data_IF_635544393922
#
_entry.id   IF_635544393922
#
_cell.length_a   1.000
_cell.length_b   1.000
_cell.length_c   1.000
_cell.angle_alpha   90.00
_cell.angle_beta   90.00
_cell.angle_gamma   90.00
#
_symmetry.space_group_name_H-M   'P 1'
#
loop_
_entity.id
_entity.type
_entity.pdbx_description
1 polymer ?
#
# COMPACT_ATOMS: atom_id res chain seq x y z
N UNK A 1 6.60 47.42 48.86
CA UNK A 1 5.95 46.86 50.19
C UNK A 1 4.61 46.36 50.19
N UNK A 2 5.15 44.92 50.21
CA UNK A 2 3.10 44.24 50.69
C UNK A 2 3.58 42.31 51.17
N UNK A 3 3.85 42.94 52.39
CA UNK A 3 4.07 41.53 53.27
C UNK A 3 2.59 40.38 53.27
N UNK A 4 2.80 39.31 53.66
CA UNK A 4 1.77 38.75 53.80
C UNK A 4 2.07 36.96 53.86
N UNK A 5 3.17 36.86 55.30
CA UNK A 5 2.14 35.69 55.91
C UNK A 5 2.79 34.40 55.40
N UNK A 6 3.78 33.52 56.02
CA UNK A 6 3.87 32.59 56.35
C UNK A 6 2.66 31.08 57.19
N UNK A 7 2.30 30.39 56.24
CA UNK A 7 1.60 29.08 57.18
C UNK A 7 1.98 27.55 57.20
N UNK A 8 3.04 26.97 58.24
CA UNK A 8 3.11 26.04 58.05
C UNK A 8 1.78 25.55 58.51
N UNK A 9 1.59 24.16 57.69
CA UNK A 9 0.83 22.89 58.49
C UNK A 9 0.91 21.42 57.71
N UNK A 10 1.71 20.72 58.94
CA UNK A 10 1.69 19.08 58.59
C UNK A 10 1.15 18.09 58.72
N UNK A 11 1.31 16.90 58.38
CA UNK A 11 0.70 15.86 58.47
C UNK A 11 -0.17 15.13 58.38
N UNK A 12 -0.23 13.92 57.10
CA UNK A 12 -1.10 12.57 58.01
C UNK A 12 -0.98 11.98 57.22
N UNK A 13 0.11 10.81 56.96
CA UNK A 13 -0.34 9.53 56.11
C UNK A 13 -1.69 8.84 56.36
N UNK A 14 -2.19 8.52 55.77
CA UNK A 14 -3.48 7.39 56.02
C UNK A 14 -3.34 6.27 54.77
N UNK A 15 -2.56 5.16 55.45
CA UNK A 15 -2.96 3.88 54.42
C UNK A 15 -4.13 3.69 54.16
N UNK A 16 -4.90 2.98 53.50
CA UNK A 16 -6.34 2.10 53.07
C UNK A 16 -5.62 0.79 52.04
N UNK A 17 -5.30 -0.13 52.79
CA UNK A 17 -4.82 -1.37 51.94
C UNK A 17 -6.06 -2.06 51.97
N UNK A 18 -7.00 -1.39 50.69
CA UNK A 18 -8.39 -2.38 50.99
C UNK A 18 -8.83 -2.87 49.38
N UNK A 19 -8.54 -4.02 49.25
CA UNK A 19 -7.85 -5.10 48.67
C UNK A 19 -10.18 -5.40 48.00
N UNK A 20 -10.27 -4.85 47.32
CA UNK A 20 -11.29 -5.36 46.31
C UNK A 20 -11.43 -5.68 45.18
N UNK A 21 -11.12 -6.91 45.12
CA UNK A 21 -11.57 -7.88 43.97
C UNK A 21 -12.31 -7.77 43.06
N UNK A 22 -12.28 -6.77 42.25
CA UNK A 22 -13.37 -6.88 41.21
C UNK A 22 -13.35 -8.06 40.23
N UNK A 23 -13.86 -8.59 40.20
CA UNK A 23 -14.85 -9.58 39.05
C UNK A 23 -13.80 -9.20 37.54
N UNK A 24 -13.15 -9.55 37.32
CA UNK A 24 -12.42 -9.79 36.45
C UNK A 24 -14.05 -10.18 35.16
N UNK A 25 -14.42 -8.53 34.53
CA UNK A 25 -15.74 -8.46 33.20
C UNK A 25 -14.87 -9.30 32.33
N UNK A 26 -15.35 -10.43 32.21
CA UNK A 26 -14.91 -11.15 30.50
C UNK A 26 -15.40 -10.34 30.22
N UNK A 27 -14.22 -10.13 28.99
CA UNK A 27 -14.61 -8.74 27.57
C UNK A 27 -15.29 -9.72 26.96
N UNK A 28 -16.90 -8.92 26.89
CA UNK A 28 -17.53 -9.36 25.82
C UNK A 28 -17.43 -9.59 24.34
N UNK A 29 -17.44 -10.85 23.96
CA UNK A 29 -16.57 -11.51 22.68
C UNK A 29 -17.63 -10.62 21.49
N UNK A 30 -18.82 -9.80 22.22
CA UNK A 30 -19.39 -9.12 21.12
C UNK A 30 -19.23 -7.57 20.86
N UNK A 31 -18.15 -7.51 21.13
CA UNK A 31 -17.49 -5.44 21.17
C UNK A 31 -16.59 -5.54 20.04
N UNK A 32 -15.72 -6.73 19.63
CA UNK A 32 -15.23 -7.05 18.34
C UNK A 32 -16.03 -7.46 17.35
N UNK A 33 -17.40 -7.70 17.25
CA UNK A 33 -18.12 -7.75 16.33
C UNK A 33 -18.75 -6.07 15.98
N UNK A 34 -18.59 -5.70 16.68
CA UNK A 34 -19.41 -3.88 16.63
C UNK A 34 -18.22 -3.47 15.61
N UNK A 35 -17.37 -3.23 15.23
CA UNK A 35 -16.08 -3.13 14.79
C UNK A 35 -16.12 -3.13 12.92
N UNK A 36 -16.81 -4.66 13.30
CA UNK A 36 -16.89 -4.97 12.13
C UNK A 36 -18.48 -4.93 11.24
N UNK A 37 -19.28 -4.11 12.04
CA UNK A 37 -20.91 -3.65 11.75
C UNK A 37 -20.47 -2.23 10.91
N UNK A 38 -19.29 -1.56 10.56
CA UNK A 38 -19.41 -0.16 10.18
C UNK A 38 -19.05 -0.65 8.46
N UNK A 39 -19.87 -0.05 8.00
CA UNK A 39 -19.93 -0.26 5.87
C UNK A 39 -17.70 0.20 5.61
N UNK A 40 -17.71 1.05 6.32
CA UNK A 40 -16.41 1.85 6.03
C UNK A 40 -15.41 1.15 6.45
N UNK A 41 -15.00 0.01 7.59
CA UNK A 41 -14.35 -0.97 7.90
C UNK A 41 -13.98 -2.10 7.31
N UNK A 42 -15.05 -2.33 6.48
CA UNK A 42 -14.79 -3.94 5.33
C UNK A 42 -13.25 -3.35 4.37
N UNK A 43 -12.55 -4.51 4.72
CA UNK A 43 -11.56 -4.80 3.69
C UNK A 43 -11.77 -4.94 2.05
N UNK A 44 -11.42 -4.53 1.47
CA UNK A 44 -12.17 -4.51 -0.08
C UNK A 44 -10.59 -5.57 -0.50
N UNK A 45 -9.62 -5.70 -0.32
CA UNK A 45 -8.19 -6.44 -0.71
C UNK A 45 -7.25 -5.76 0.28
N UNK A 46 -6.42 -7.25 0.31
CA UNK A 46 -5.13 -7.17 1.08
C UNK A 46 -3.93 -6.71 -0.72
N UNK A 47 -3.60 -5.60 -0.12
CA UNK A 47 -1.75 -5.15 -0.70
C UNK A 47 -1.37 -5.66 -0.93
N UNK A 48 -0.55 -6.37 -2.22
CA UNK A 48 1.09 -6.39 -1.89
C UNK A 48 2.33 -5.18 -1.66
N UNK A 49 2.84 -5.19 -0.45
CA UNK A 49 3.41 -4.20 0.02
C UNK A 49 4.48 -3.96 0.55
N UNK A 50 5.47 -2.83 0.25
CA UNK A 50 6.75 -2.77 0.31
C UNK A 50 7.29 -3.30 1.80
N UNK A 51 6.37 -3.24 2.77
CA UNK A 51 6.91 -3.41 4.07
C UNK A 51 6.74 -4.79 4.63
N UNK A 52 6.90 -5.41 5.94
CA UNK A 52 6.31 -6.56 6.46
C UNK A 52 4.72 -6.60 6.40
N UNK A 53 4.34 -7.69 5.67
CA UNK A 53 2.97 -8.32 6.06
C UNK A 53 1.95 -7.62 4.73
N UNK A 54 0.99 -7.65 4.31
CA UNK A 54 0.17 -6.92 3.65
C UNK A 54 -0.39 -5.92 4.28
N UNK A 55 -0.60 -4.57 3.07
CA UNK A 55 -1.55 -3.80 3.61
C UNK A 55 -2.73 -3.73 3.28
N UNK A 56 -3.77 -3.32 4.14
CA UNK A 56 -5.52 -3.76 3.78
C UNK A 56 -5.68 -2.27 3.02
N UNK A 57 -6.43 -2.53 1.98
CA UNK A 57 -7.65 -1.41 1.56
C UNK A 57 -8.74 -1.66 1.88
N UNK A 58 -9.50 -0.89 2.67
CA UNK A 58 -10.74 -0.48 3.01
C UNK A 58 -11.67 0.20 2.49
N UNK A 59 -13.02 0.30 2.35
CA UNK A 59 -13.96 1.27 1.68
C UNK A 59 -13.95 2.56 2.07
N UNK A 60 -13.41 2.71 3.43
CA UNK A 60 -13.11 3.63 4.20
C UNK A 60 -14.67 4.70 3.70
N UNK A 61 -14.18 6.31 4.30
CA UNK A 61 -15.51 7.25 3.75
C UNK A 61 -14.49 8.52 3.69
N UNK A 62 -15.12 9.49 3.26
CA UNK A 62 -14.69 10.78 3.32
C UNK A 62 -15.59 11.74 3.17
N UNK A 63 -15.71 12.80 4.64
CA UNK A 63 -16.47 13.75 4.57
C UNK A 63 -15.57 15.20 4.05
N UNK A 64 -16.13 15.95 2.79
CA UNK A 64 -15.72 17.10 2.35
C UNK A 64 -15.52 18.07 2.78
N UNK A 65 -16.64 18.86 3.75
CA UNK A 65 -16.95 19.89 4.55
C UNK A 65 -15.70 19.67 5.47
N UNK A 66 -15.54 18.38 5.85
CA UNK A 66 -14.31 19.11 7.21
C UNK A 66 -12.86 18.30 6.74
N UNK A 67 -12.71 17.80 5.82
CA UNK A 67 -11.58 17.53 4.69
C UNK A 67 -11.05 16.17 5.48
N UNK A 68 -11.92 15.13 6.07
CA UNK A 68 -11.49 14.19 7.00
C UNK A 68 -12.07 12.76 6.16
N UNK A 69 -11.12 11.67 6.59
CA UNK A 69 -11.79 10.59 5.54
C UNK A 69 -10.60 9.46 5.41
N UNK A 70 -10.38 8.47 5.16
CA UNK A 70 -9.34 7.33 5.02
C UNK A 70 -10.29 6.55 3.68
N UNK A 71 -9.18 5.41 3.12
CA UNK A 71 -9.47 4.71 2.37
C UNK A 71 -9.44 4.70 1.02
N UNK A 72 -10.62 3.88 0.34
CA UNK A 72 -10.70 3.82 -0.80
C UNK A 72 -11.67 4.99 -1.31
N UNK A 73 -12.57 5.21 -0.58
CA UNK A 73 -13.54 6.79 -0.68
C UNK A 73 -12.73 8.08 -0.79
N UNK A 74 -12.14 7.82 -0.03
CA UNK A 74 -10.88 9.29 0.21
C UNK A 74 -10.15 9.33 -0.60
N UNK A 75 -9.54 8.08 -1.70
CA UNK A 75 -8.68 8.03 -2.77
C UNK A 75 -9.34 8.57 -3.92
N UNK A 76 -10.31 7.50 -4.35
CA UNK A 76 -11.39 8.45 -5.09
C UNK A 76 -12.17 9.67 -5.45
N UNK A 77 -12.66 10.02 -3.94
CA UNK A 77 -13.72 11.07 -4.13
C UNK A 77 -13.25 12.07 -4.11
N UNK A 78 -12.00 12.39 -3.20
CA UNK A 78 -10.88 13.23 -3.30
C UNK A 78 -10.14 13.82 -4.12
N UNK A 79 -9.26 13.01 -4.57
CA UNK A 79 -7.85 12.16 -5.17
C UNK A 79 -7.96 12.26 -6.62
N UNK A 80 -9.06 11.94 -6.98
CA UNK A 80 -9.43 11.10 -8.42
C UNK A 80 -8.23 10.20 -8.90
N UNK A 81 -8.03 9.04 -7.77
CA UNK A 81 -7.62 7.66 -8.45
C UNK A 81 -8.79 6.76 -8.03
N UNK A 82 -9.02 6.03 -9.54
CA UNK A 82 -10.09 5.58 -9.90
C UNK A 82 -10.23 4.34 -10.22
N UNK A 83 -8.58 3.40 -9.65
CA UNK A 83 -8.34 1.87 -9.90
C UNK A 83 -7.66 1.59 -8.85
N UNK A 84 -8.02 0.55 -8.57
CA UNK A 84 -7.75 -0.45 -7.88
C UNK A 84 -5.85 0.04 -7.52
N UNK A 85 -5.52 -1.01 -8.93
CA UNK A 85 -4.36 -1.62 -9.74
C UNK A 85 -3.25 0.14 -9.44
N UNK A 86 -3.85 1.14 -9.25
CA UNK A 86 -2.71 2.29 -9.07
C UNK A 86 -2.60 2.55 -7.49
N UNK A 87 -3.17 2.22 -6.83
CA UNK A 87 -3.18 1.99 -5.35
C UNK A 87 -2.39 1.00 -5.03
N UNK A 88 -2.08 -0.24 -5.43
CA UNK A 88 -1.40 -1.28 -5.96
C UNK A 88 -0.24 -1.24 -6.15
N UNK A 89 0.29 -0.77 -7.50
CA UNK A 89 1.29 -0.13 -7.64
C UNK A 89 2.35 0.55 -6.98
N UNK A 90 2.18 1.85 -6.49
CA UNK A 90 2.70 2.72 -5.32
C UNK A 90 3.04 1.60 -4.04
N UNK A 91 1.87 0.42 -3.69
CA UNK A 91 2.01 -0.19 -2.47
C UNK A 91 2.97 -0.63 -2.66
N UNK A 92 3.79 -1.23 -3.79
CA UNK A 92 4.77 -2.11 -3.74
C UNK A 92 6.16 -1.53 -4.51
N UNK A 93 5.96 -0.13 -4.18
CA UNK A 93 7.06 1.05 -3.76
C UNK A 93 7.84 0.59 -3.51
N UNK A 94 9.55 0.86 -3.68
CA UNK A 94 10.91 0.48 -2.91
C UNK A 94 10.79 1.62 -2.02
N UNK A 95 10.37 2.82 -2.87
CA UNK A 95 10.34 4.43 -2.25
C UNK A 95 9.63 4.72 -0.83
N UNK A 96 9.94 3.63 0.43
CA UNK A 96 9.00 3.98 1.37
C UNK A 96 9.48 4.78 2.93
N UNK A 97 8.93 5.98 3.16
CA UNK A 97 9.46 6.41 4.62
C UNK A 97 8.34 6.46 5.19
N UNK A 98 8.85 6.24 6.71
CA UNK A 98 8.21 6.42 7.67
C UNK A 98 7.36 8.08 8.06
N UNK A 99 6.59 8.09 8.75
CA UNK A 99 5.94 9.64 8.86
C UNK A 99 6.36 9.75 10.74
N UNK A 100 7.28 10.66 10.93
CA UNK A 100 7.54 10.58 12.36
C UNK A 100 7.90 9.76 13.15
N UNK A 101 6.88 9.87 14.31
CA UNK A 101 7.22 8.63 15.27
C UNK A 101 6.00 7.68 14.97
N UNK A 102 5.06 7.91 14.25
CA UNK A 102 4.01 6.88 14.26
C UNK A 102 4.00 5.72 13.68
N UNK A 103 3.00 4.76 13.18
CA UNK A 103 3.17 3.57 12.68
C UNK A 103 2.59 3.84 11.06
N UNK A 104 2.63 5.08 10.47
CA UNK A 104 2.29 5.64 9.41
C UNK A 104 3.71 5.70 8.32
N UNK A 105 3.42 5.04 7.41
CA UNK A 105 4.45 5.37 6.12
C UNK A 105 3.42 5.94 4.82
N UNK A 106 5.09 6.49 4.13
CA UNK A 106 4.53 7.25 2.85
C UNK A 106 5.58 6.28 1.79
N UNK A 107 4.72 5.61 0.85
CA UNK A 107 5.51 5.19 -0.42
C UNK A 107 5.52 5.86 -2.08
N UNK A 108 6.01 6.22 -2.42
CA UNK A 108 6.10 7.35 -3.72
C UNK A 108 6.33 6.31 -4.96
N UNK A 109 5.83 7.14 -5.92
CA UNK A 109 6.24 7.13 -7.21
C UNK A 109 6.22 8.04 -8.05
N UNK A 110 6.07 7.88 -9.62
CA UNK A 110 5.90 8.81 -10.77
C UNK A 110 4.89 8.38 -11.58
N UNK A 111 4.10 9.61 -11.66
CA UNK A 111 3.74 8.94 -13.23
C UNK A 111 3.81 10.83 -13.86
N UNK A 112 4.21 10.12 -15.40
CA UNK A 112 4.96 11.05 -16.29
C UNK A 112 3.72 10.89 -17.80
N UNK A 113 3.85 12.31 -18.20
CA UNK A 113 2.99 12.65 -19.32
C UNK A 113 3.97 12.97 -20.34
N UNK A 114 4.45 12.41 -21.63
CA UNK A 114 5.47 12.51 -22.66
C UNK A 114 4.66 13.10 -23.81
N UNK A 115 5.14 13.30 -24.91
CA UNK A 115 4.87 13.67 -26.37
C UNK A 115 6.12 13.36 -26.60
N UNK A 116 5.93 12.70 -27.85
CA UNK A 116 6.78 11.61 -28.66
C UNK A 116 6.88 12.71 -29.93
N UNK A 117 7.80 13.09 -30.48
CA UNK A 117 7.98 13.95 -32.03
C UNK A 117 9.21 13.31 -32.15
N UNK A 118 9.42 12.75 -34.22
CA UNK A 118 10.45 11.75 -34.44
C UNK A 118 10.98 11.35 -33.52
N UNK A 119 10.50 10.42 -33.12
CA UNK A 119 11.52 9.22 -31.87
C UNK A 119 11.76 9.91 -30.74
N UNK A 120 11.76 10.76 -30.86
CA UNK A 120 12.17 11.70 -29.35
C UNK A 120 10.80 12.02 -28.66
N UNK A 121 11.22 11.62 -27.41
CA UNK A 121 10.01 11.72 -26.38
C UNK A 121 10.52 12.59 -25.40
N UNK A 122 9.47 13.93 -24.90
CA UNK A 122 10.01 15.01 -24.36
C UNK A 122 8.80 14.75 -23.05
N UNK A 123 9.26 14.85 -21.63
CA UNK A 123 8.30 14.84 -20.65
C UNK A 123 7.31 16.23 -20.45
N UNK A 124 6.12 16.47 -20.98
CA UNK A 124 5.49 17.31 -20.91
C UNK A 124 4.73 17.44 -19.42
N UNK A 125 4.81 16.58 -18.42
CA UNK A 125 3.90 16.93 -17.23
C UNK A 125 3.96 15.60 -16.30
N UNK A 126 4.53 15.98 -15.09
CA UNK A 126 5.06 14.80 -14.25
C UNK A 126 4.14 14.88 -12.46
N UNK A 127 3.62 13.85 -11.87
CA UNK A 127 3.30 13.89 -10.84
C UNK A 127 3.95 12.93 -9.92
N UNK A 128 4.30 13.61 -8.89
CA UNK A 128 4.96 12.66 -8.14
C UNK A 128 3.58 11.94 -7.02
N UNK A 129 3.62 11.09 -6.49
CA UNK A 129 2.44 10.24 -6.28
C UNK A 129 2.69 9.75 -4.36
N UNK A 130 1.79 10.02 -3.53
CA UNK A 130 2.39 9.80 -2.46
C UNK A 130 1.04 8.58 -2.01
N UNK A 131 1.41 7.56 -1.63
CA UNK A 131 0.56 6.68 -0.75
C UNK A 131 0.78 6.50 0.42
N UNK A 132 -0.23 7.10 1.22
CA UNK A 132 -0.17 6.65 2.50
C UNK A 132 -0.65 5.56 3.37
N UNK A 133 0.20 4.83 4.10
CA UNK A 133 -0.51 3.29 4.84
C UNK A 133 -0.29 3.64 6.25
N UNK A 134 -1.25 3.19 7.29
CA UNK A 134 -1.14 2.63 8.88
C UNK A 134 -1.26 1.73 8.95
N UNK A 135 0.07 1.08 9.68
CA UNK A 135 0.09 0.09 10.31
C UNK A 135 -0.19 -0.80 11.32
N UNK A 136 -0.94 0.55 12.30
CA UNK A 136 -1.58 -0.01 13.38
C UNK A 136 -2.86 -0.92 13.41
N UNK A 137 -2.69 -1.85 14.04
CA UNK A 137 -3.74 -2.95 14.05
C UNK A 137 -5.37 -2.17 14.80
N UNK A 138 -6.39 -2.20 14.46
CA UNK A 138 -7.19 -2.07 15.00
C UNK A 138 -7.91 -3.24 15.76
N UNK A 139 -9.21 -2.92 16.26
CA UNK A 139 -9.82 -3.90 17.16
C UNK A 139 -10.64 -5.09 16.36
N UNK A 140 -10.53 -5.13 15.51
CA UNK A 140 -10.47 -6.41 14.48
C UNK A 140 -9.47 -7.13 14.33
N UNK A 141 -7.57 -7.07 14.39
CA UNK A 141 -7.00 -7.53 14.50
C UNK A 141 -6.08 -6.84 13.15
N UNK A 142 -6.81 -7.09 12.67
CA UNK A 142 -6.49 -6.31 11.13
C UNK A 142 -5.59 -4.67 10.73
N UNK A 143 -4.88 -4.47 10.13
CA UNK A 143 -4.18 -3.51 9.98
C UNK A 143 -5.14 -1.89 9.74
N UNK A 144 -5.02 -1.12 9.56
CA UNK A 144 -5.79 0.64 9.51
C UNK A 144 -5.79 0.26 7.68
N UNK A 145 -4.29 0.26 7.68
CA UNK A 145 -4.35 0.17 6.09
C UNK A 145 -4.11 1.33 5.44
N UNK A 146 -4.38 1.44 4.13
CA UNK A 146 -4.67 2.64 3.08
C UNK A 146 -5.16 3.96 3.41
N UNK A 147 -4.67 5.00 4.27
CA UNK A 147 -5.33 6.05 4.88
C UNK A 147 -5.74 6.69 3.27
N UNK A 148 -4.57 6.98 2.54
CA UNK A 148 -4.88 8.01 1.31
C UNK A 148 -3.89 7.82 0.17
N UNK A 149 -4.10 8.29 -1.30
CA UNK A 149 -3.30 8.05 -2.08
C UNK A 149 -3.71 9.28 -2.97
N UNK A 150 -2.86 10.23 -2.99
CA UNK A 150 -2.82 11.41 -3.94
C UNK A 150 -1.44 11.85 -5.04
N UNK A 151 -1.58 13.06 -5.78
CA UNK A 151 -0.72 14.03 -6.35
C UNK A 151 0.06 15.01 -5.74
N UNK A 152 1.32 15.09 -5.55
CA UNK A 152 1.81 15.99 -4.67
C UNK A 152 1.30 17.39 -5.78
N UNK A 153 1.20 18.29 -4.56
CA UNK A 153 0.79 19.68 -5.75
C UNK A 153 -0.45 20.17 -6.09
N UNK A 154 -1.69 18.95 -6.40
CA UNK A 154 -2.99 19.06 -6.94
C UNK A 154 -3.74 18.33 -6.09
N UNK A 155 -4.87 18.55 -5.55
CA UNK A 155 -6.12 18.12 -5.03
C UNK A 155 -6.34 16.96 -5.79
N UNK A 156 -7.25 17.24 -6.86
CA UNK A 156 -7.60 15.85 -7.98
C UNK A 156 -6.14 15.96 -8.69
N UNK A 157 -5.95 14.51 -9.00
CA UNK A 157 -4.88 13.66 -9.94
C UNK A 157 -5.81 13.77 -11.29
N UNK A 158 -5.31 14.22 -12.09
CA UNK A 158 -5.89 13.90 -13.81
C UNK A 158 -5.79 12.43 -14.13
N UNK A 159 -7.11 12.23 -14.61
CA UNK A 159 -7.51 11.23 -15.15
C UNK A 159 -6.37 10.15 -15.48
N UNK A 160 -5.69 10.57 -16.59
CA UNK A 160 -4.98 10.07 -16.77
C UNK A 160 -3.54 9.15 -16.06
N UNK A 161 -3.41 10.04 -14.83
CA UNK A 161 -2.76 9.49 -13.58
C UNK A 161 -2.80 7.94 -12.93
N UNK A 162 -4.17 7.68 -13.17
CA UNK A 162 -4.76 6.49 -12.52
C UNK A 162 -4.58 5.38 -13.31
N UNK A 163 -5.02 5.88 -14.72
CA UNK A 163 -4.76 4.79 -15.57
C UNK A 163 -3.60 4.45 -16.13
N UNK A 164 -2.63 5.37 -16.07
CA UNK A 164 -1.04 4.92 -16.42
C UNK A 164 -0.44 4.27 -15.51
N UNK A 165 -0.58 4.31 -13.77
CA UNK A 165 -0.15 3.33 -12.60
C UNK A 165 -1.00 2.26 -12.94
N UNK A 166 -2.16 1.86 -13.07
CA UNK A 166 -2.88 0.56 -13.42
C UNK A 166 -2.39 -0.09 -14.84
N UNK A 167 -2.02 0.20 -15.52
CA UNK A 167 -1.81 -0.19 -16.59
C UNK A 167 -0.36 -0.67 -16.35
N UNK A 168 0.72 0.19 -15.72
CA UNK A 168 1.90 -0.26 -15.43
C UNK A 168 1.91 -1.51 -14.18
N UNK A 169 1.06 -1.38 -13.53
CA UNK A 169 1.19 -2.37 -12.06
C UNK A 169 0.33 -3.98 -12.97
N UNK A 170 -0.39 -3.82 -14.15
CA UNK A 170 -0.37 -5.23 -15.39
C UNK A 170 0.33 -5.49 -16.10
N UNK A 171 1.43 -4.68 -16.09
CA UNK A 171 2.73 -4.83 -17.03
C UNK A 171 3.30 -5.66 -15.76
N UNK A 172 3.59 -5.61 -14.18
CA UNK A 172 4.55 -5.85 -13.77
C UNK A 172 4.24 -7.42 -12.89
N UNK A 173 2.50 -7.49 -12.96
CA UNK A 173 2.00 -8.67 -12.89
C UNK A 173 2.33 -10.01 -13.95
N UNK A 174 2.06 -9.27 -15.33
CA UNK A 174 2.45 -10.49 -16.72
C UNK A 174 3.90 -10.32 -16.71
N UNK A 175 4.79 -9.60 -16.05
CA UNK A 175 6.25 -9.96 -16.05
C UNK A 175 6.55 -11.18 -15.15
N UNK A 176 6.03 -10.75 -14.13
CA UNK A 176 6.38 -11.64 -12.96
C UNK A 176 5.55 -13.13 -13.51
N UNK A 177 4.84 -13.75 -14.14
CA UNK A 177 4.56 -14.82 -14.78
C UNK A 177 4.74 -15.43 -15.59
N UNK A 178 5.59 -14.03 -16.56
CA UNK A 178 6.41 -14.81 -17.61
C UNK A 178 7.41 -15.42 -17.11
N UNK A 179 8.19 -14.95 -15.95
CA UNK A 179 9.52 -15.65 -15.60
C UNK A 179 9.28 -17.06 -15.07
N UNK A 180 8.37 -17.11 -14.42
CA UNK A 180 7.93 -18.73 -13.99
C UNK A 180 7.63 -19.77 -15.01
N UNK A 181 7.01 -19.41 -16.22
CA UNK A 181 6.56 -20.24 -17.22
C UNK A 181 8.10 -20.59 -17.72
N UNK A 182 9.42 -19.59 -17.46
CA UNK A 182 10.68 -20.25 -18.10
C UNK A 182 11.46 -21.36 -16.93
N UNK A 183 11.48 -20.79 -15.88
CA UNK A 183 12.14 -21.63 -14.74
C UNK A 183 11.45 -23.11 -14.56
N UNK A 184 10.06 -23.50 -14.36
CA UNK A 184 9.41 -24.62 -14.52
C UNK A 184 9.65 -25.87 -15.65
N UNK A 185 10.00 -24.71 -17.50
CA UNK A 185 10.84 -25.50 -18.15
C UNK A 185 11.62 -25.65 -18.20
N UNK A 186 12.72 -25.50 -17.18
CA UNK A 186 14.38 -26.00 -17.21
C UNK A 186 14.61 -26.97 -16.47
N UNK A 187 13.69 -26.99 -15.42
CA UNK A 187 13.99 -28.75 -14.24
C UNK A 187 14.07 -29.86 -15.49
N UNK A 188 15.46 -29.69 -15.95
CA UNK A 188 15.89 -31.15 -16.87
C UNK A 188 15.78 -32.22 -15.58
N UNK A 189 14.23 -32.75 -16.13
CA UNK A 189 14.19 -34.66 -15.47
C UNK A 189 15.71 -35.57 -15.79
N UNK A 190 16.47 -35.51 -14.60
CA UNK A 190 17.59 -36.21 -15.00
C UNK A 190 16.46 -37.84 -15.05
N UNK A 191 16.45 -38.51 -16.05
CA UNK A 191 16.43 -40.31 -16.27
C UNK A 191 16.86 -40.78 -15.04
N UNK A 192 16.33 -41.02 -13.89
CA UNK A 192 17.05 -41.74 -12.60
C UNK A 192 15.90 -43.30 -13.59
N UNK A 193 16.15 -44.32 -13.49
CA UNK A 193 15.74 -45.29 -13.77
C UNK A 193 13.99 -45.81 -13.20
N UNK A 194 13.29 -45.92 -14.26
CA UNK A 194 11.72 -46.84 -13.95
C UNK A 194 12.09 -47.93 -13.11
N UNK A 195 11.62 -48.43 -12.11
CA UNK A 195 10.99 -49.33 -11.71
C UNK A 195 8.94 -49.38 -12.25
N UNK A 196 8.97 -50.92 -13.04
CA UNK A 196 7.34 -51.28 -13.72
C UNK A 196 6.84 -51.72 -12.94
N UNK A 197 5.47 -51.15 -12.53
CA UNK A 197 5.00 -51.55 -11.54
C UNK A 197 3.44 -51.37 -12.02
N UNK A 198 2.67 -52.63 -12.69
CA UNK A 198 1.68 -53.19 -13.19
C UNK A 198 0.97 -52.97 -12.12
N UNK A 199 0.21 -51.92 -11.60
CA UNK A 199 -1.43 -53.00 -11.63
C UNK A 199 -3.04 -51.71 -10.95
N UNK A 200 -3.72 -51.93 -11.83
CA UNK A 200 -4.84 -51.29 -11.72
C UNK A 200 -5.63 -51.73 -10.24
N UNK A 201 -6.79 -50.28 -10.30
CA UNK A 201 -8.08 -51.01 -10.32
C UNK A 201 -8.89 -49.50 -10.60
N UNK A 202 -9.80 -49.75 -11.15
CA UNK A 202 -10.94 -49.00 -11.50
C UNK A 202 -11.92 -48.35 -10.24
N UNK A 203 -12.51 -47.33 -11.67
CA UNK A 203 -13.82 -47.06 -10.66
C UNK A 203 -13.79 -46.14 -9.79
N UNK A 204 -14.17 -44.69 -9.18
CA UNK A 204 -15.32 -44.46 -9.02
C UNK A 204 -15.95 -42.40 -9.97
N UNK A 205 -17.06 -43.13 -10.25
CA UNK A 205 -17.86 -41.73 -10.83
C UNK A 205 -18.13 -40.93 -9.87
N UNK A 206 -18.30 -39.94 -9.78
CA UNK A 206 -18.57 -38.34 -8.72
C UNK A 206 -19.03 -37.24 -9.65
N UNK A 207 -20.32 -37.30 -9.54
CA UNK A 207 -20.85 -36.45 -10.32
C UNK A 207 -20.97 -34.55 -10.32
N UNK A 208 -21.30 -33.97 -11.11
CA UNK A 208 -21.22 -32.60 -11.22
C UNK A 208 -22.12 -31.89 -10.44
N UNK A 209 -21.73 -30.54 -10.30
CA UNK A 209 -21.95 -29.68 -9.14
C UNK A 209 -21.66 -28.07 -9.65
N UNK A 210 -22.31 -27.66 -10.53
CA UNK A 210 -21.89 -26.36 -10.97
C UNK A 210 -23.08 -25.46 -10.09
N UNK A 211 -22.05 -24.46 -9.44
CA UNK A 211 -22.91 -23.71 -8.60
C UNK A 211 -22.36 -21.95 -9.08
N UNK A 212 -22.91 -21.41 -9.80
CA UNK A 212 -23.16 -20.48 -11.12
C UNK A 212 -23.04 -19.23 -9.75
N UNK A 213 -21.87 -18.50 -9.45
CA UNK A 213 -21.20 -17.70 -9.23
C UNK A 213 -21.77 -16.07 -9.75
N UNK A 214 -22.78 -15.91 -9.99
CA UNK A 214 -24.00 -15.12 -10.57
C UNK A 214 -23.36 -13.25 -9.48
N UNK A 215 -21.86 -12.99 -9.70
CA UNK A 215 -21.97 -11.92 -9.17
C UNK A 215 -20.71 -10.97 -9.83
N UNK A 216 -20.31 -10.71 -10.63
CA UNK A 216 -19.45 -10.20 -11.86
C UNK A 216 -20.41 -8.72 -11.82
N UNK A 217 -19.99 -7.92 -11.45
CA UNK A 217 -20.89 -6.66 -12.46
C UNK A 217 -20.40 -6.03 -13.62
N UNK A 218 -21.10 -6.40 -14.68
CA UNK A 218 -21.16 -5.87 -15.70
C UNK A 218 -20.63 -4.64 -16.07
N UNK A 219 -19.61 -4.07 -15.86
CA UNK A 219 -18.85 -3.19 -16.37
C UNK A 219 -18.74 -2.94 -18.05
N UNK A 220 -19.93 -2.05 -18.15
CA UNK A 220 -20.38 -1.77 -19.70
C UNK A 220 -19.33 -0.60 -20.13
N UNK A 221 -19.00 -1.41 -21.63
CA UNK A 221 -18.42 -1.25 -22.71
C UNK A 221 -17.44 0.16 -22.34
N UNK A 222 -16.12 -0.28 -22.21
CA UNK A 222 -15.64 0.97 -22.19
C UNK A 222 -15.33 1.40 -23.55
N UNK A 223 -15.78 3.14 -23.60
CA UNK A 223 -15.77 3.68 -25.21
C UNK A 223 -14.10 3.38 -25.94
N UNK A 224 -14.40 3.09 -27.00
CA UNK A 224 -13.21 2.92 -27.99
C UNK A 224 -12.68 4.39 -27.80
N UNK A 225 -11.02 4.01 -27.78
CA UNK A 225 -9.79 5.13 -27.59
C UNK A 225 -9.76 5.64 -28.96
N UNK A 226 -11.45 6.30 -29.46
CA UNK A 226 -10.91 7.17 -30.64
C UNK A 226 -9.77 7.92 -31.08
N UNK A 227 -8.67 7.31 -31.85
CA UNK A 227 -7.76 7.51 -32.47
C UNK A 227 -7.25 8.83 -32.91
N UNK A 228 -6.69 9.96 -32.37
CA UNK A 228 -6.82 11.36 -32.60
C UNK A 228 -5.32 11.49 -32.93
N UNK A 229 -5.45 11.06 -34.60
CA UNK A 229 -4.06 11.09 -35.77
C UNK A 229 -3.79 12.45 -35.40
N UNK A 230 -3.16 13.33 -35.07
CA UNK A 230 -2.32 14.54 -34.71
C UNK A 230 -1.29 14.24 -34.16
N UNK A 231 0.39 14.09 -35.05
CA UNK A 231 1.30 14.43 -35.06
C UNK A 231 2.10 14.96 -33.86
N UNK A 232 1.93 14.09 -32.62
CA UNK A 232 2.76 13.82 -31.43
C UNK A 232 2.04 12.74 -30.31
N UNK A 233 2.48 11.58 -30.67
CA UNK A 233 1.78 10.83 -29.68
C UNK A 233 2.35 10.81 -27.92
N UNK A 234 1.28 11.13 -27.55
CA UNK A 234 1.20 11.27 -25.96
C UNK A 234 1.12 9.98 -25.75
N UNK A 235 2.63 9.60 -24.69
CA UNK A 235 2.83 8.59 -23.42
C UNK A 235 2.51 8.32 -22.74
N UNK A 236 1.78 8.00 -21.61
CA UNK A 236 1.99 7.71 -20.61
C UNK A 236 3.29 6.56 -19.81
N UNK A 237 3.91 7.16 -18.69
CA UNK A 237 4.62 5.94 -18.06
C UNK A 237 4.50 6.12 -16.63
N UNK A 238 4.83 5.23 -15.76
CA UNK A 238 5.02 4.96 -14.40
C UNK A 238 6.25 5.08 -14.20
N UNK A 239 6.82 4.89 -12.64
CA UNK A 239 7.99 4.55 -12.54
C UNK A 239 8.46 4.92 -10.41
N UNK A 240 8.89 4.14 -10.08
CA UNK A 240 9.19 4.58 -8.94
C UNK A 240 10.49 6.03 -8.11
N UNK A 241 10.76 5.91 -9.22
CA UNK A 241 12.36 6.91 -9.70
C UNK A 241 11.30 8.39 -10.36
N UNK A 242 12.01 9.27 -10.27
CA UNK A 242 11.49 10.14 -11.14
C UNK A 242 11.67 10.47 -12.62
N UNK A 243 11.56 10.69 -13.20
CA UNK A 243 11.20 10.43 -14.86
C UNK A 243 12.22 11.39 -15.68
N UNK A 244 13.07 10.69 -16.45
CA UNK A 244 13.98 11.60 -17.12
C UNK A 244 12.91 12.66 -18.21
N UNK A 245 13.48 13.95 -18.65
CA UNK A 245 13.02 15.25 -19.18
C UNK A 245 12.56 14.69 -20.67
N UNK A 246 13.41 13.88 -20.96
CA UNK A 246 13.66 13.35 -22.62
C UNK A 246 13.90 11.89 -22.59
N UNK A 247 13.44 11.22 -22.96
CA UNK A 247 14.06 9.85 -23.31
C UNK A 247 13.74 8.99 -24.93
N UNK A 248 14.52 8.34 -25.45
CA UNK A 248 14.07 7.75 -26.51
C UNK A 248 12.96 6.70 -26.65
N UNK A 249 11.94 7.02 -27.68
CA UNK A 249 10.80 5.73 -27.88
C UNK A 249 11.07 4.77 -27.47
N UNK A 250 12.30 3.95 -28.17
CA UNK A 250 12.92 3.18 -27.98
C UNK A 250 13.61 2.71 -26.48
N UNK A 251 13.79 3.57 -25.70
CA UNK A 251 13.51 3.60 -23.89
C UNK A 251 12.66 3.77 -23.76
N UNK A 252 11.46 4.15 -23.63
CA UNK A 252 10.40 4.26 -23.30
C UNK A 252 9.33 3.07 -23.76
N UNK A 253 9.88 2.32 -24.76
CA UNK A 253 9.45 1.13 -24.73
C UNK A 253 10.29 -0.43 -24.10
N UNK A 254 11.58 0.36 -23.84
CA UNK A 254 12.29 -0.71 -23.07
C UNK A 254 11.87 -0.61 -22.06
N UNK A 255 11.65 0.37 -21.40
CA UNK A 255 11.22 0.52 -19.64
C UNK A 255 9.37 0.31 -19.38
N UNK A 256 9.00 0.00 -20.74
CA UNK A 256 7.48 -0.96 -20.84
C UNK A 256 7.94 -2.50 -21.10
N UNK A 257 8.90 -2.65 -21.62
CA UNK A 257 9.24 -3.94 -21.93
C UNK A 257 9.46 -4.48 -20.11
N UNK A 258 8.88 -5.93 -20.16
CA UNK A 258 9.40 -6.79 -19.04
C UNK A 258 9.98 -7.13 -18.94
N UNK A 259 11.42 -6.66 -18.09
CA UNK A 259 12.67 -7.22 -17.69
C UNK A 259 12.71 -8.47 -17.68
N UNK A 260 13.30 -9.34 -18.85
CA UNK A 260 13.91 -10.67 -19.07
C UNK A 260 14.39 -11.21 -17.99
N UNK A 261 14.31 -12.58 -17.80
CA UNK A 261 14.82 -13.23 -16.27
C UNK A 261 16.18 -13.08 -16.09
N UNK A 262 16.61 -12.85 -17.13
CA UNK A 262 18.56 -12.56 -16.84
C UNK A 262 18.68 -10.79 -16.59
N UNK A 263 17.73 -10.16 -17.29
CA UNK A 263 17.86 -8.52 -16.30
C UNK A 263 17.11 -8.48 -14.80
N UNK A 264 16.77 -9.55 -14.45
CA UNK A 264 16.14 -9.84 -12.74
C UNK A 264 17.50 -10.14 -11.61
N UNK A 265 18.24 -10.61 -12.76
CA UNK A 265 19.37 -11.36 -11.25
C UNK A 265 19.99 -10.23 -11.31
N UNK A 266 20.51 -9.57 -12.17
CA UNK A 266 21.38 -8.43 -12.24
C UNK A 266 20.81 -7.02 -11.39
N UNK A 267 19.78 -6.85 -11.17
CA UNK A 267 18.79 -5.96 -10.65
C UNK A 267 19.04 -7.08 -9.04
N UNK A 268 18.47 -7.65 -9.05
CA UNK A 268 18.41 -8.40 -7.35
C UNK A 268 20.04 -8.68 -7.24
N UNK A 269 20.96 -8.54 -7.60
CA UNK A 269 22.52 -8.48 -7.44
C UNK A 269 22.82 -6.74 -7.04
N UNK A 270 21.96 -6.01 -7.74
CA UNK A 270 21.93 -4.67 -7.58
C UNK A 270 21.54 -3.83 -6.19
N UNK A 271 20.28 -4.21 -5.87
CA UNK A 271 19.40 -3.87 -4.54
C UNK A 271 20.30 -4.93 -3.27
N UNK A 272 21.51 -4.74 -3.10
CA UNK A 272 21.35 -4.72 -1.35
C UNK A 272 20.25 -4.08 -1.05
N UNK A 273 19.14 -5.16 0.12
CA UNK A 273 18.08 -4.78 0.27
C UNK A 273 19.05 -3.20 1.85
N UNK A 274 18.66 -2.41 1.84
CA UNK A 274 19.84 -1.34 2.58
C UNK A 274 19.34 -2.25 4.19
N UNK A 275 20.71 -2.54 4.22
CA UNK A 275 20.87 -3.47 5.63
C UNK A 275 19.91 -2.32 6.52
N UNK A 276 19.34 -3.27 7.18
CA UNK A 276 18.63 -2.47 8.16
C UNK A 276 19.60 -2.40 8.91
N UNK A 277 20.26 -1.15 9.20
CA UNK A 277 21.04 -0.42 10.52
C UNK A 277 19.59 -0.48 11.39
N UNK A 278 20.15 -1.73 12.11
CA UNK A 278 18.99 -1.70 13.74
C UNK A 278 20.11 -0.69 14.01
N UNK A 279 19.09 0.65 14.18
CA UNK A 279 19.55 1.80 15.28
C UNK A 279 20.47 0.83 16.44
N UNK A 280 21.84 0.55 16.91
CA UNK A 280 22.14 0.42 18.51
C UNK A 280 21.24 0.93 19.41
N UNK A 281 20.86 -0.19 20.51
CA UNK A 281 19.73 0.25 20.81
C UNK A 281 20.64 1.34 22.15
N UNK A 282 19.57 2.76 21.56
CA UNK A 282 19.55 3.36 22.22
C UNK A 282 19.17 3.69 24.05
N UNK A 283 20.60 3.18 24.83
CA UNK A 283 20.37 2.98 26.13
C UNK A 283 19.61 4.12 26.68
N UNK A 284 18.27 4.12 27.17
CA UNK A 284 17.60 5.07 27.88
C UNK A 284 18.10 6.53 28.47
N UNK A 285 18.32 7.66 27.80
CA UNK A 285 18.68 8.48 28.63
C UNK A 285 17.43 9.02 29.14
N UNK A 286 16.80 9.09 30.29
CA UNK A 286 16.18 9.32 31.37
C UNK A 286 15.94 10.90 31.11
N UNK A 287 14.81 10.90 30.28
CA UNK A 287 14.68 12.37 30.31
C UNK A 287 13.40 12.75 31.42
N UNK A 288 14.04 13.39 32.84
CA UNK A 288 13.22 13.88 33.49
C UNK A 288 12.58 15.30 32.64
N UNK A 289 10.80 15.29 32.19
CA UNK A 289 10.67 16.36 32.29
C UNK A 289 10.35 16.77 33.62
N UNK A 290 10.67 18.12 33.70
CA UNK A 290 10.70 19.53 34.87
C UNK A 290 9.66 19.96 34.17
N UNK A 291 8.00 19.98 33.83
CA UNK A 291 6.69 21.06 33.76
C UNK A 291 7.19 22.18 34.58
N UNK A 292 7.16 23.10 34.42
CA UNK A 292 7.36 24.88 35.27
C UNK A 292 5.78 24.76 34.84
N UNK A 293 4.72 24.86 35.28
CA UNK A 293 3.49 25.86 35.40
C UNK A 293 3.68 26.86 35.83
N UNK A 294 3.48 28.21 34.79
CA UNK A 294 3.52 29.40 35.30
C UNK A 294 2.08 29.68 35.31
N UNK A 295 1.58 29.58 36.44
CA UNK A 295 0.10 30.18 36.43
C UNK A 295 -0.37 31.82 36.77
N UNK A 296 -0.70 32.05 35.30
CA UNK A 296 -1.18 33.33 35.46
C UNK A 296 -2.09 33.90 36.45
N UNK A 297 -2.22 34.97 37.06
CA UNK A 297 -2.34 35.78 37.99
C UNK A 297 -3.29 37.15 37.79
#
# INVERSE_FOLDING_TARGET
>A
MNRFKTTLAAVAATVILGGSAIPAAAATSGEAEAAASNPAYRILKHLDYSGPGKASLRVGYYNRAEDKGFGWNKVKKKHNITKYAAVEYIAKSPNRNRVGNTTTYHMTGYAGKYRCTNGRCTLVKQYKMILSVNQKVQRDGQDKGVITMYCKGVVRCPNWVSKALAKENRRSLAAEDSVVAEEENNVVIAEEDAPDNSDAPADEVVEEGDVADENTPVDGSAPAEEGDASDGSETYVSSYEPLAASASTGTLQAARAVPTATDSENLAAGYSPLKQTIPAAVTEDRFRYVGSYTKLR
#
